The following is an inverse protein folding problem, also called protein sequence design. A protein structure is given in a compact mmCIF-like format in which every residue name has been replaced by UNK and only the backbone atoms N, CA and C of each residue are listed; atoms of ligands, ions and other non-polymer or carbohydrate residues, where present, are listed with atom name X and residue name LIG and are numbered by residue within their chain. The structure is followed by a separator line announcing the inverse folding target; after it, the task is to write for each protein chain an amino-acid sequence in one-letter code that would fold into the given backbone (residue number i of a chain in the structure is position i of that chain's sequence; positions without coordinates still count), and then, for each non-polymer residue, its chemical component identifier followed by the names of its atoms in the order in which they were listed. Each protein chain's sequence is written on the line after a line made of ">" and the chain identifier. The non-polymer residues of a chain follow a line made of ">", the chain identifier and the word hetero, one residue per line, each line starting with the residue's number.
data_IF_319275847834
#
_entry.id   IF_319275847834
#
_cell.length_a   1.000
_cell.length_b   1.000
_cell.length_c   1.000
_cell.angle_alpha   90.00
_cell.angle_beta   90.00
_cell.angle_gamma   90.00
#
_symmetry.space_group_name_H-M   'P 1'
#
loop_
_entity.id
_entity.type
_entity.pdbx_description
1 polymer ?
#
# COMPACT_ATOMS: atom_id res chain seq x y z
N UNK A 1 6.89 11.98 -4.04
CA UNK A 1 7.46 10.12 -4.02
C UNK A 1 7.17 10.23 -5.22
N UNK A 2 7.96 9.48 -5.85
CA UNK A 2 7.99 9.36 -6.99
C UNK A 2 6.57 8.09 -7.37
N UNK A 3 5.93 8.22 -8.18
CA UNK A 3 4.75 7.33 -8.71
C UNK A 3 5.55 5.97 -9.51
N UNK A 4 5.60 4.94 -9.01
CA UNK A 4 5.75 3.33 -9.33
C UNK A 4 4.69 2.73 -10.50
N UNK A 5 3.68 3.15 -10.23
CA UNK A 5 2.31 2.62 -11.31
C UNK A 5 1.20 2.85 -10.44
N UNK A 6 -0.09 2.53 -11.09
CA UNK A 6 -1.49 2.41 -10.31
C UNK A 6 -2.58 0.96 -10.63
N UNK A 7 -3.57 0.75 -10.20
CA UNK A 7 -4.57 -0.29 -10.63
C UNK A 7 -5.64 -0.52 -9.76
N UNK A 8 -6.40 -1.26 -9.75
CA UNK A 8 -7.96 -1.50 -9.40
C UNK A 8 -7.99 -0.98 -8.28
N UNK A 9 -7.34 -1.29 -6.68
CA UNK A 9 -6.97 -0.94 -5.47
C UNK A 9 -6.45 0.12 -5.01
N UNK A 10 -5.74 1.15 -6.03
CA UNK A 10 -4.74 1.97 -6.02
C UNK A 10 -3.82 2.57 -6.76
N UNK A 11 -2.90 3.26 -5.99
CA UNK A 11 -1.71 3.57 -6.83
C UNK A 11 -0.61 3.33 -5.77
N UNK A 12 0.25 2.96 -6.40
CA UNK A 12 1.74 2.71 -5.93
C UNK A 12 3.04 3.75 -5.55
N UNK A 13 3.61 3.93 -5.15
CA UNK A 13 4.72 5.10 -5.04
C UNK A 13 6.07 4.58 -4.10
N UNK A 14 6.93 4.99 -4.83
CA UNK A 14 8.46 5.01 -4.14
C UNK A 14 8.29 5.91 -2.69
N UNK A 15 9.18 5.62 -2.07
CA UNK A 15 9.16 6.09 -0.81
C UNK A 15 10.68 5.79 0.32
N UNK A 16 10.95 6.49 1.24
CA UNK A 16 11.70 6.17 2.20
C UNK A 16 11.33 5.62 3.11
N UNK A 17 11.08 4.28 3.74
CA UNK A 17 10.61 3.94 5.54
C UNK A 17 12.03 4.85 6.21
N UNK A 18 11.67 5.53 7.48
CA UNK A 18 12.50 6.13 8.23
C UNK A 18 13.38 7.34 7.48
N UNK A 19 13.12 7.70 6.10
CA UNK A 19 14.77 8.05 5.44
C UNK A 19 15.90 7.14 4.78
N UNK A 20 15.52 5.92 5.23
CA UNK A 20 16.72 5.22 5.13
C UNK A 20 16.08 3.76 3.95
N UNK A 21 15.39 2.87 4.38
CA UNK A 21 14.93 1.90 3.54
C UNK A 21 14.16 2.14 2.73
N UNK A 22 14.44 1.82 1.53
CA UNK A 22 13.59 2.24 -0.14
C UNK A 22 12.06 0.91 0.12
N UNK A 23 11.22 1.79 -0.24
CA UNK A 23 9.92 1.01 -0.04
C UNK A 23 9.34 1.33 -1.18
N UNK A 24 8.10 0.45 -1.72
CA UNK A 24 6.96 0.46 -1.93
C UNK A 24 5.82 0.34 -1.08
N UNK A 25 5.12 2.30 -1.76
CA UNK A 25 3.99 2.51 -0.74
C UNK A 25 3.00 2.28 -1.74
N UNK A 26 1.47 0.87 -1.43
CA UNK A 26 0.40 1.04 -2.19
C UNK A 26 -0.74 1.79 -1.39
N UNK A 27 -0.88 2.61 -1.66
CA UNK A 27 -2.13 3.88 -1.22
C UNK A 27 -3.09 3.08 -1.53
N UNK A 28 -4.07 2.72 -0.84
CA UNK A 28 -5.38 2.08 -1.34
C UNK A 28 -7.01 2.58 -1.08
N UNK A 29 -7.57 2.93 -2.65
CA UNK A 29 -8.67 3.55 -2.83
C UNK A 29 -9.44 3.32 -1.31
N UNK A 30 -10.21 4.75 -0.69
CA UNK A 30 -11.00 4.77 -0.10
C UNK A 30 -12.56 3.41 -0.78
N UNK A 31 -13.18 2.87 0.12
CA UNK A 31 -14.32 2.40 -0.29
C UNK A 31 -13.73 1.05 -1.49
N UNK A 32 -12.62 1.16 -1.27
CA UNK A 32 -11.93 -0.66 -2.21
C UNK A 32 -11.94 -1.79 -1.87
N UNK A 33 -11.98 -1.86 -0.02
CA UNK A 33 -11.98 -2.70 1.22
C UNK A 33 -12.76 -2.46 2.18
N UNK A 34 -13.18 -3.20 3.24
CA UNK A 34 -13.27 -2.84 4.47
C UNK A 34 -12.17 -3.52 4.94
N UNK A 35 -11.95 -2.47 6.46
CA UNK A 35 -10.69 -2.01 6.72
C UNK A 35 -10.37 -3.26 7.30
N UNK A 36 -11.40 -3.51 8.02
CA UNK A 36 -11.17 -4.97 9.15
C UNK A 36 -10.79 -5.83 8.51
N UNK A 37 -11.55 -6.45 7.07
CA UNK A 37 -11.02 -7.55 6.90
C UNK A 37 -9.66 -7.52 5.78
N UNK A 38 -9.27 -5.98 5.31
CA UNK A 38 -7.80 -6.22 4.73
C UNK A 38 -7.11 -6.36 6.12
N UNK A 39 -7.24 -5.68 6.98
CA UNK A 39 -5.94 -5.75 8.28
C UNK A 39 -5.84 -7.24 8.76
N UNK A 40 -7.13 -7.96 8.80
CA UNK A 40 -7.15 -9.46 9.29
C UNK A 40 -5.88 -10.36 7.71
N UNK A 41 -6.71 -10.01 7.08
CA UNK A 41 -5.40 -10.56 5.87
C UNK A 41 -4.12 -10.37 5.61
N UNK A 42 -4.02 -8.42 5.82
CA UNK A 42 -3.09 -8.32 6.21
C UNK A 42 -2.01 -9.17 7.21
N UNK A 43 -2.74 -9.52 8.60
CA UNK A 43 -2.10 -10.69 9.70
C UNK A 43 -1.32 -12.03 8.66
N UNK A 44 -2.26 -12.32 7.67
CA UNK A 44 -1.70 -13.48 7.15
C UNK A 44 -0.85 -13.71 6.04
N UNK A 45 -0.74 -12.44 5.51
CA UNK A 45 0.38 -12.25 4.59
C UNK A 45 1.84 -11.97 4.57
N UNK A 46 2.59 -13.21 4.88
CA UNK A 46 4.16 -12.92 4.59
C UNK A 46 4.94 -11.79 3.56
#
# INVERSE_FOLDING_TARGET
>A
MKELGSGQFGVVRFGKWRGQQRVAIKAIREGAMYEEDFIEEAKVMM
#
